data_IF_782240560895
#
_entry.id   IF_782240560895
#
_cell.length_a   1.000
_cell.length_b   1.000
_cell.length_c   1.000
_cell.angle_alpha   90.00
_cell.angle_beta   90.00
_cell.angle_gamma   90.00
#
_symmetry.space_group_name_H-M   'P 1'
#
loop_
_entity.id
_entity.type
_entity.pdbx_description
1 polymer ?
#
# COMPACT_ATOMS: atom_id res chain seq x y z
N UNK A 1 -3.16 9.11 -16.51
CA UNK A 1 -1.98 9.31 -15.30
C UNK A 1 -2.42 10.02 -13.78
N UNK A 2 -2.28 9.28 -12.87
CA UNK A 2 -2.58 9.80 -11.53
C UNK A 2 -2.89 9.10 -10.93
N UNK A 3 -2.30 8.16 -10.47
CA UNK A 3 -3.08 7.07 -9.51
C UNK A 3 -2.38 7.17 -8.15
N UNK A 4 -2.66 7.42 -6.86
CA UNK A 4 -2.13 7.50 -5.88
C UNK A 4 -2.38 6.43 -4.93
N UNK A 5 -1.09 5.94 -4.57
CA UNK A 5 -0.71 4.92 -3.87
C UNK A 5 -0.20 5.54 -2.50
N UNK A 6 -1.01 5.07 -1.22
CA UNK A 6 -0.71 5.49 -0.31
C UNK A 6 -0.17 4.41 0.86
N UNK A 7 0.72 4.19 1.47
CA UNK A 7 1.26 3.62 2.58
C UNK A 7 -0.27 4.10 3.88
N UNK A 8 -0.40 2.98 3.89
CA UNK A 8 -1.47 3.24 5.53
C UNK A 8 -1.00 2.92 6.72
N UNK A 9 -0.37 3.43 7.33
CA UNK A 9 0.72 3.35 8.24
C UNK A 9 0.06 1.96 9.60
N UNK A 10 -0.50 3.07 9.48
CA UNK A 10 -1.39 2.44 11.50
C UNK A 10 -2.57 1.10 10.76
N UNK A 11 -2.44 1.26 9.99
CA UNK A 11 -3.37 0.23 9.16
C UNK A 11 -3.19 -0.59 8.50
N UNK A 12 -1.69 -1.22 9.02
CA UNK A 12 -1.27 -2.03 8.32
C UNK A 12 -1.60 -3.10 6.61
N UNK A 13 -1.94 -1.70 6.11
CA UNK A 13 -1.99 -1.98 4.53
C UNK A 13 -1.42 -0.67 3.29
N UNK A 14 -2.00 -1.31 2.25
CA UNK A 14 -0.86 -0.25 1.10
C UNK A 14 -2.46 0.15 0.23
N UNK A 15 -3.34 1.12 0.02
CA UNK A 15 -3.80 1.31 -0.47
C UNK A 15 -3.90 2.10 -2.03
N UNK A 16 -4.49 1.56 -2.97
CA UNK A 16 -4.54 2.15 -4.61
C UNK A 16 -5.58 3.00 -4.97
N UNK A 17 -5.31 4.18 -5.13
CA UNK A 17 -6.66 5.20 -5.06
C UNK A 17 -6.10 5.66 -6.97
N UNK A 18 -7.14 4.92 -8.12
CA UNK A 18 -7.12 5.27 -9.05
C UNK A 18 -7.89 6.80 -9.05
N UNK A 19 -7.03 6.96 -10.27
CA UNK A 19 -7.38 8.81 -10.88
C UNK A 19 -8.66 8.97 -10.93
N UNK A 20 -8.74 9.75 -9.92
CA UNK A 20 -10.36 10.48 -10.03
C UNK A 20 -11.32 10.05 -9.30
N UNK A 21 -10.55 8.90 -8.34
CA UNK A 21 -11.63 7.83 -8.00
C UNK A 21 -11.49 8.12 -5.98
N UNK A 22 -12.77 8.39 -5.24
CA UNK A 22 -12.28 8.73 -3.76
C UNK A 22 -12.72 7.68 -2.85
N UNK A 23 -12.59 6.19 -3.59
CA UNK A 23 -12.77 5.30 -3.16
C UNK A 23 -11.00 4.55 -3.45
N UNK A 24 -10.66 3.72 -2.42
CA UNK A 24 -8.81 2.55 -2.71
C UNK A 24 -9.75 1.67 -2.13
N UNK A 25 -8.32 0.66 -2.81
CA UNK A 25 -8.57 -0.35 -3.21
C UNK A 25 -7.20 -1.15 -2.13
N UNK A 26 -6.93 -1.97 -1.08
CA UNK A 26 -6.25 -2.74 -0.60
C UNK A 26 -5.29 -3.67 -1.23
N UNK A 27 -4.41 -3.05 -1.92
CA UNK A 27 -3.52 -3.99 -2.86
C UNK A 27 -2.25 -4.59 -2.12
N UNK A 28 -1.97 -4.72 -1.23
CA UNK A 28 -1.16 -5.42 0.00
C UNK A 28 -1.49 -5.44 1.51
N UNK A 29 -1.08 -6.14 2.24
CA UNK A 29 -1.16 -6.22 3.92
C UNK A 29 -2.84 -6.73 4.16
N UNK A 30 -3.23 -6.38 5.17
CA UNK A 30 -4.45 -6.93 5.90
C UNK A 30 -5.06 -5.58 6.82
N UNK A 31 -6.15 -5.08 6.59
CA UNK A 31 -6.56 -3.84 7.20
C UNK A 31 -6.60 -4.16 8.88
N UNK A 32 -5.86 -3.34 9.12
CA UNK A 32 -5.32 -3.33 11.00
C UNK A 32 -5.41 -4.47 11.76
N UNK A 33 -4.60 -5.42 10.54
CA UNK A 33 -3.63 -6.71 11.17
C UNK A 33 -2.26 -6.94 10.60
N UNK A 34 -1.19 -6.51 12.24
CA UNK A 34 -0.11 -6.48 11.98
C UNK A 34 1.08 -7.92 11.68
N UNK A 35 1.86 -7.81 11.07
CA UNK A 35 2.39 -9.46 11.24
C UNK A 35 3.88 -9.53 10.56
N UNK A 36 4.74 -10.49 10.34
CA UNK A 36 5.59 -10.64 9.74
C UNK A 36 6.07 -11.28 8.88
N UNK A 37 4.83 -12.21 8.60
CA UNK A 37 4.26 -12.96 7.82
C UNK A 37 4.12 -12.42 5.93
N UNK A 38 4.56 -13.24 5.31
CA UNK A 38 3.84 -12.39 3.66
C UNK A 38 2.72 -11.89 3.56
N UNK A 39 1.69 -12.03 4.30
CA UNK A 39 0.50 -11.93 4.22
C UNK A 39 0.13 -10.21 4.64
N UNK A 40 0.66 -9.72 5.47
CA UNK A 40 0.45 -9.01 6.62
C UNK A 40 1.77 -8.00 6.80
N UNK A 41 1.26 -6.70 6.74
CA UNK A 41 2.45 -5.69 6.98
C UNK A 41 2.78 -5.05 8.39
N UNK A 42 3.85 -4.44 8.87
CA UNK A 42 3.81 -4.07 9.90
C UNK A 42 4.10 -2.58 10.22
N UNK A 43 3.84 -1.48 10.00
CA UNK A 43 3.57 -0.19 9.51
C UNK A 43 4.41 0.10 8.70
N UNK A 44 3.72 -0.02 7.31
CA UNK A 44 4.68 0.48 6.00
C UNK A 44 4.71 1.54 6.18
N UNK A 45 6.02 2.51 5.92
CA UNK A 45 6.20 3.95 5.97
C UNK A 45 6.27 4.44 4.45
N UNK A 46 7.05 3.76 3.96
CA UNK A 46 7.12 4.11 2.36
C UNK A 46 7.02 3.44 1.25
N UNK A 47 6.62 3.74 0.20
CA UNK A 47 6.95 2.74 -0.89
C UNK A 47 7.98 4.20 -2.55
N UNK A 48 7.46 3.11 -3.24
CA UNK A 48 8.56 3.56 -4.63
C UNK A 48 7.98 2.23 -5.85
N UNK A 49 7.91 3.58 -6.58
CA UNK A 49 7.23 2.67 -8.02
C UNK A 49 8.85 3.04 -8.84
N UNK A 50 9.04 1.83 -9.68
CA UNK A 50 10.14 1.71 -10.45
C UNK A 50 9.62 1.89 -12.34
N UNK A 51 10.67 2.26 -12.57
CA UNK A 51 9.59 2.20 -14.41
C UNK A 51 8.79 1.58 -14.99
N UNK A 52 8.71 0.43 -14.48
CA UNK A 52 7.93 -0.99 -14.31
C UNK A 52 6.45 -1.08 -14.15
N UNK A 53 6.51 0.03 -12.41
CA UNK A 53 5.79 -0.36 -12.30
C UNK A 53 5.39 -1.15 -11.25
N UNK A 54 6.47 -2.03 -10.89
CA UNK A 54 6.71 -2.82 -9.73
C UNK A 54 6.78 -1.76 -8.26
N UNK A 55 5.86 -2.07 -7.56
CA UNK A 55 5.98 -0.99 -6.57
C UNK A 55 6.98 -2.00 -5.15
N UNK A 56 7.64 -1.15 -4.69
CA UNK A 56 8.17 -1.53 -3.11
C UNK A 56 8.14 -0.87 -2.36
N UNK A 57 7.82 -1.46 -0.87
CA UNK A 57 7.50 -0.79 0.52
C UNK A 57 8.24 -0.96 1.06
N UNK A 58 8.66 -0.14 1.85
CA UNK A 58 9.38 -0.71 3.35
C UNK A 58 8.40 -0.53 4.74
N UNK A 59 8.32 -2.03 4.66
CA UNK A 59 7.57 -2.80 5.72
C UNK A 59 8.38 -2.65 7.32
#
# INVERSE_FOLDING_TARGET
MGNVYVADTSNHRIQLFQAGSMNGTTIAGVTGISGTDPYHLNYPYALKLDSQLNLYVTD
#
